data_IF_401613700672
#
_entry.id   IF_401613700672
#
_cell.length_a   1.000
_cell.length_b   1.000
_cell.length_c   1.000
_cell.angle_alpha   90.00
_cell.angle_beta   90.00
_cell.angle_gamma   90.00
#
_symmetry.space_group_name_H-M   'P 1'
#
loop_
_entity.id
_entity.type
_entity.pdbx_description
1 polymer ?
#
# COMPACT_ATOMS: atom_id res chain seq x y z
N UNK A 1 -3.38 -16.60 8.82
CA UNK A 1 -3.16 -15.67 9.94
C UNK A 1 -3.40 -14.58 9.42
N UNK A 2 -2.89 -13.54 8.68
CA UNK A 2 -2.89 -12.56 8.28
C UNK A 2 -4.07 -11.91 7.92
N UNK A 3 -5.35 -12.58 7.85
CA UNK A 3 -6.70 -12.25 7.63
C UNK A 3 -7.01 -11.85 8.86
N UNK A 4 -6.90 -12.99 9.54
CA UNK A 4 -7.85 -12.32 11.25
C UNK A 4 -6.88 -12.27 12.27
N UNK A 5 -5.73 -11.65 11.98
CA UNK A 5 -5.03 -10.64 12.80
C UNK A 5 -5.02 -9.06 12.24
N UNK A 6 -5.34 -9.07 10.90
CA UNK A 6 -5.71 -7.69 10.53
C UNK A 6 -7.14 -7.66 10.96
N UNK A 7 -8.44 -8.64 11.00
CA UNK A 7 -9.72 -8.12 11.43
C UNK A 7 -9.51 -7.86 12.85
N UNK A 8 -8.73 -8.55 13.85
CA UNK A 8 -8.88 -8.34 15.17
C UNK A 8 -7.95 -6.23 14.99
N UNK A 9 -7.09 -6.24 14.59
CA UNK A 9 -6.33 -5.64 14.96
C UNK A 9 -7.12 -4.11 14.69
N UNK A 10 -7.64 -4.09 13.59
CA UNK A 10 -8.19 -2.69 12.80
C UNK A 10 -9.80 -2.19 13.34
N UNK A 11 -9.80 -3.42 14.69
CA UNK A 11 -10.63 -2.89 15.60
C UNK A 11 -10.72 -2.01 16.60
N UNK A 12 -11.45 -1.08 17.36
CA UNK A 12 -11.71 -0.85 18.71
C UNK A 12 -11.22 -2.14 19.91
N UNK A 13 -10.56 -1.77 20.84
CA UNK A 13 -10.33 -2.71 22.21
C UNK A 13 -11.48 -2.83 22.85
N UNK A 14 -12.57 -1.95 22.60
CA UNK A 14 -13.69 -2.41 23.82
C UNK A 14 -14.87 -2.43 22.92
N UNK A 15 -14.59 -2.92 21.49
CA UNK A 15 -15.71 -3.74 20.65
C UNK A 15 -15.69 -5.73 20.51
N UNK A 16 -16.49 -5.88 20.85
CA UNK A 16 -17.15 -7.07 20.42
C UNK A 16 -16.95 -7.02 19.19
N UNK A 17 -15.97 -8.38 18.59
CA UNK A 17 -15.29 -9.01 16.87
C UNK A 17 -16.51 -9.92 16.91
N UNK A 18 -17.23 -9.53 15.59
CA UNK A 18 -17.37 -10.74 15.32
C UNK A 18 -17.17 -11.15 14.08
N UNK A 19 -16.39 -12.19 13.83
CA UNK A 19 -15.64 -12.30 12.67
C UNK A 19 -16.63 -13.57 11.75
N UNK A 20 -16.88 -12.66 10.60
CA UNK A 20 -17.35 -13.51 9.20
C UNK A 20 -16.34 -13.64 8.52
N UNK A 21 -15.75 -15.05 8.25
CA UNK A 21 -14.93 -15.29 7.71
C UNK A 21 -14.92 -15.17 6.04
N UNK A 22 -15.60 -15.36 5.13
CA UNK A 22 -15.94 -14.88 3.95
C UNK A 22 -15.54 -13.73 3.52
N UNK A 23 -16.74 -11.99 4.44
CA UNK A 23 -16.29 -11.02 4.38
C UNK A 23 -14.62 -10.82 4.40
N UNK A 24 -14.69 -11.58 5.50
CA UNK A 24 -12.59 -10.95 5.20
C UNK A 24 -11.67 -11.92 4.49
N UNK A 25 -12.41 -12.93 3.95
CA UNK A 25 -11.33 -12.87 2.86
C UNK A 25 -11.90 -12.85 1.28
N UNK A 26 -12.39 -11.73 0.94
CA UNK A 26 -12.64 -10.51 0.13
C UNK A 26 -11.46 -9.93 -0.49
N UNK A 27 -11.87 -10.11 -1.98
CA UNK A 27 -10.57 -8.81 -2.08
C UNK A 27 -11.20 -7.72 -2.59
N UNK A 28 -12.13 -7.02 -1.60
CA UNK A 28 -12.90 -5.98 -1.73
C UNK A 28 -12.84 -5.44 -0.13
N UNK A 29 -12.68 -3.81 -0.38
CA UNK A 29 -13.31 -3.46 1.05
C UNK A 29 -12.33 -3.48 2.00
N UNK A 30 -12.09 -3.58 3.45
CA UNK A 30 -11.36 -3.08 4.03
C UNK A 30 -10.77 -4.76 4.66
N UNK A 31 -10.11 -4.66 3.86
CA UNK A 31 -9.69 -6.99 4.06
C UNK A 31 -7.67 -6.61 4.36
N UNK A 32 -7.49 -8.00 4.80
CA UNK A 32 -6.12 -7.86 4.25
C UNK A 32 -5.40 -8.50 2.86
N UNK A 33 -6.55 -9.46 2.10
CA UNK A 33 -6.14 -9.65 1.26
C UNK A 33 -6.66 -8.42 0.24
N UNK A 34 -7.29 -7.65 0.11
CA UNK A 34 -7.35 -6.59 -0.57
C UNK A 34 -6.11 -5.77 -0.69
N UNK A 35 -5.92 -5.70 0.84
CA UNK A 35 -4.16 -5.34 0.87
C UNK A 35 -3.33 -5.43 0.27
N UNK A 36 -2.72 -6.94 0.64
CA UNK A 36 -2.06 -8.30 -0.04
C UNK A 36 -2.27 -7.98 -1.77
N UNK A 37 -2.79 -7.92 -2.09
CA UNK A 37 -3.32 -7.98 -3.69
C UNK A 37 -2.78 -6.40 -4.06
N UNK A 38 -2.93 -5.39 -3.24
CA UNK A 38 -2.35 -4.10 -4.18
C UNK A 38 -0.90 -4.45 -3.88
N UNK A 39 -0.38 -4.90 -3.14
CA UNK A 39 1.20 -5.45 -2.85
C UNK A 39 1.65 -5.71 -3.81
N UNK A 40 0.91 -7.11 -4.71
CA UNK A 40 1.32 -8.01 -5.09
C UNK A 40 1.47 -7.58 -6.86
N UNK A 41 0.41 -6.83 -6.79
CA UNK A 41 0.25 -5.91 -7.51
C UNK A 41 1.75 -5.16 -8.31
N UNK A 42 2.02 -4.26 -7.37
CA UNK A 42 3.05 -3.64 -7.47
C UNK A 42 4.22 -4.18 -7.63
N UNK A 43 4.39 -5.13 -7.15
CA UNK A 43 5.59 -6.35 -7.10
C UNK A 43 5.72 -6.48 -9.03
N UNK A 44 4.61 -7.03 -9.33
CA UNK A 44 4.06 -7.72 -10.78
C UNK A 44 5.09 -6.15 -11.40
N UNK A 45 4.35 -5.48 -11.47
CA UNK A 45 4.29 -3.93 -11.73
C UNK A 45 6.11 -3.57 -11.82
N UNK A 46 7.11 -4.13 -11.31
CA UNK A 46 8.47 -4.04 -10.66
C UNK A 46 8.78 -5.04 -11.26
N UNK A 47 8.58 -6.43 -11.17
CA UNK A 47 9.06 -7.51 -12.39
C UNK A 47 9.10 -7.26 -13.57
N UNK A 48 7.90 -6.64 -14.24
CA UNK A 48 7.56 -6.55 -15.77
C UNK A 48 8.60 -5.81 -16.38
N UNK A 49 8.74 -4.53 -15.29
CA UNK A 49 9.53 -3.36 -15.74
C UNK A 49 10.62 -3.45 -16.33
N UNK A 50 11.53 -4.60 -15.71
CA UNK A 50 12.58 -4.67 -15.76
C UNK A 50 13.58 -3.56 -15.49
N UNK A 51 13.05 -2.17 -14.96
CA UNK A 51 14.21 -1.01 -14.60
C UNK A 51 14.48 -1.68 -13.48
N UNK A 52 15.68 -1.45 -12.52
CA UNK A 52 16.01 -0.98 -11.22
C UNK A 52 15.85 0.25 -10.60
N UNK A 53 14.26 0.15 -9.52
CA UNK A 53 13.95 1.68 -9.12
C UNK A 53 15.55 2.41 -8.66
N UNK A 54 15.15 3.87 -8.83
CA UNK A 54 16.37 4.37 -8.37
C UNK A 54 15.56 5.41 -7.91
N UNK A 55 16.14 6.43 -7.41
CA UNK A 55 15.69 7.94 -6.36
C UNK A 55 16.43 8.55 -7.45
N UNK A 56 17.37 8.69 -8.38
CA UNK A 56 17.91 9.79 -9.44
C UNK A 56 17.21 9.86 -10.81
N UNK A 57 15.58 10.48 -10.12
CA UNK A 57 14.88 10.52 -11.41
C UNK A 57 13.77 11.97 -11.27
N UNK A 58 13.46 12.91 -12.07
CA UNK A 58 12.74 13.96 -12.21
C UNK A 58 11.67 13.43 -11.22
N UNK A 59 11.00 13.68 -10.46
CA UNK A 59 9.91 13.43 -9.35
C UNK A 59 8.56 14.75 -10.34
N UNK A 60 9.48 15.84 -10.93
CA UNK A 60 8.53 17.06 -11.33
C UNK A 60 7.64 16.33 -12.33
N UNK A 61 7.93 15.19 -13.20
CA UNK A 61 7.31 14.73 -13.93
C UNK A 61 6.23 13.88 -13.72
N UNK A 62 6.00 13.47 -12.46
CA UNK A 62 4.53 13.20 -11.75
C UNK A 62 3.49 14.40 -11.52
N UNK A 63 2.65 14.39 -12.56
CA UNK A 63 1.53 15.51 -12.39
C UNK A 63 0.28 15.02 -12.21
N UNK A 64 0.28 13.29 -12.32
CA UNK A 64 -1.40 13.41 -12.22
C UNK A 64 -2.12 13.44 -10.88
N UNK A 65 -3.12 13.84 -10.59
CA UNK A 65 -3.85 13.41 -9.32
C UNK A 65 -3.62 12.29 -8.56
N UNK A 66 -4.04 11.51 -9.06
CA UNK A 66 -3.78 9.93 -8.54
C UNK A 66 -2.21 9.88 -8.28
N UNK A 67 -0.91 10.18 -8.65
CA UNK A 67 0.38 10.38 -8.13
C UNK A 67 0.68 11.13 -7.20
N UNK A 68 0.26 12.37 -7.05
CA UNK A 68 0.37 13.33 -6.08
C UNK A 68 -0.41 12.26 -5.05
N UNK A 69 -1.23 11.93 -4.97
CA UNK A 69 -2.20 11.40 -3.90
C UNK A 69 -1.84 10.45 -3.29
N UNK A 70 -1.35 9.69 -4.32
CA UNK A 70 -0.15 8.39 -3.65
C UNK A 70 1.33 8.52 -3.11
N UNK A 71 1.96 10.17 -3.56
CA UNK A 71 3.26 10.32 -2.76
C UNK A 71 2.76 11.22 -1.45
N UNK A 72 1.77 11.82 -1.45
CA UNK A 72 1.25 12.52 -0.13
C UNK A 72 0.97 11.44 1.11
N UNK A 73 0.55 10.21 0.24
CA UNK A 73 -0.27 8.73 1.51
C UNK A 73 0.86 7.86 1.72
N UNK A 74 2.41 7.85 0.95
CA UNK A 74 3.48 7.59 1.17
C UNK A 74 4.24 8.08 2.45
N UNK A 75 4.23 10.00 2.47
CA UNK A 75 4.16 10.18 3.33
C UNK A 75 3.97 10.85 4.52
N UNK A 76 2.78 9.95 4.54
CA UNK A 76 2.27 10.07 6.20
C UNK A 76 2.82 8.68 6.78
N UNK A 77 3.67 7.95 6.08
CA UNK A 77 4.12 7.03 6.78
C UNK A 77 4.88 7.34 8.33
N UNK A 78 5.77 7.73 8.50
CA UNK A 78 6.01 8.54 9.99
C UNK A 78 5.31 8.92 10.84
N UNK A 79 4.54 9.70 10.41
CA UNK A 79 3.56 10.45 11.54
C UNK A 79 2.34 9.37 11.68
N UNK A 80 1.96 8.30 10.71
CA UNK A 80 1.12 7.38 11.45
C UNK A 80 1.56 6.31 12.55
N UNK A 81 3.12 5.84 12.05
CA UNK A 81 3.85 4.85 12.75
C UNK A 81 3.46 5.95 14.88
N UNK A 82 4.46 7.16 14.00
CA UNK A 82 4.73 7.98 15.99
C UNK A 82 2.92 7.98 16.26
N UNK A 83 2.09 8.21 15.66
CA UNK A 83 0.45 8.29 16.51
C UNK A 83 -0.06 7.07 16.91
N UNK A 84 0.88 5.85 16.06
CA UNK A 84 0.37 4.43 16.47
C UNK A 84 0.66 4.28 18.35
N UNK A 85 2.61 4.40 18.24
CA UNK A 85 3.11 4.27 18.97
C UNK A 85 2.75 5.37 20.60
N UNK A 86 2.39 6.59 20.13
CA UNK A 86 2.21 7.36 21.07
C UNK A 86 0.31 7.11 22.00
N UNK A 87 -0.19 7.10 21.11
CA UNK A 87 -1.43 6.61 21.46
C UNK A 87 -1.66 4.91 21.80
N UNK A 88 -0.74 3.97 22.05
CA UNK A 88 -0.91 2.54 21.77
C UNK A 88 -2.19 1.92 20.97
N UNK A 89 -2.32 2.25 19.85
CA UNK A 89 -3.12 1.76 18.78
C UNK A 89 -3.05 1.71 17.22
N UNK A 90 -2.28 0.24 17.83
CA UNK A 90 -2.25 -0.17 16.66
C UNK A 90 -3.00 -0.50 15.15
N UNK A 91 -4.24 -0.32 15.27
CA UNK A 91 -5.71 0.34 14.10
C UNK A 91 -5.15 1.32 13.48
N UNK A 92 -4.35 2.51 13.76
CA UNK A 92 -3.86 3.35 13.20
C UNK A 92 -2.99 3.22 11.74
N UNK A 93 -2.06 1.69 12.50
CA UNK A 93 -1.17 1.22 10.80
C UNK A 93 -2.31 -0.09 9.86
N UNK A 94 -3.08 -0.35 10.70
CA UNK A 94 -4.39 -1.02 9.79
C UNK A 94 -4.83 -0.11 8.75
N UNK A 95 -5.36 0.89 9.40
CA UNK A 95 -6.32 2.00 8.94
C UNK A 95 -5.07 2.58 7.87
N UNK A 96 -4.25 2.81 7.83
CA UNK A 96 -3.20 3.17 6.96
C UNK A 96 -2.71 2.39 5.84
N UNK A 97 -2.60 1.35 6.16
CA UNK A 97 -2.12 0.02 5.07
C UNK A 97 -3.38 -0.08 4.40
N UNK A 98 -4.73 -0.30 4.51
CA UNK A 98 -6.24 0.02 3.77
C UNK A 98 -5.79 1.31 2.82
N UNK A 99 -5.60 2.92 3.74
CA UNK A 99 -5.51 3.93 2.33
C UNK A 99 -4.60 3.87 1.67
N UNK A 100 -3.25 3.51 1.87
CA UNK A 100 -2.32 3.60 1.20
C UNK A 100 -2.64 2.14 0.06
N UNK A 101 -3.36 1.27 0.29
CA UNK A 101 -3.69 0.38 -0.88
C UNK A 101 -4.52 0.82 -1.53
N UNK A 102 -5.90 1.88 -0.86
CA UNK A 102 -6.65 2.51 -2.04
C UNK A 102 -6.08 3.57 -2.85
N UNK A 103 -5.44 4.59 -2.31
CA UNK A 103 -4.16 5.28 -2.76
C UNK A 103 -3.74 4.85 -4.01
N UNK A 104 -2.76 3.23 -3.95
CA UNK A 104 -2.50 2.75 -5.21
C UNK A 104 -3.02 1.90 -6.18
N UNK A 105 -4.65 1.58 -5.92
CA UNK A 105 -5.19 1.00 -6.64
C UNK A 105 -5.89 1.96 -7.61
N UNK A 106 -6.06 3.12 -6.93
CA UNK A 106 -6.88 4.33 -7.28
C UNK A 106 -5.23 4.87 -8.90
N UNK A 107 -4.35 4.84 -8.05
CA UNK A 107 -3.14 5.56 -9.08
C UNK A 107 -3.30 4.60 -10.31
N UNK A 108 -2.84 3.40 -9.86
CA UNK A 108 -3.10 1.95 -11.18
C UNK A 108 -3.92 1.68 -12.20
N UNK A 109 -5.28 2.15 -12.16
CA UNK A 109 -6.44 2.52 -13.00
C UNK A 109 -6.28 3.95 -13.44
N UNK A 110 -5.65 4.78 -13.02
CA UNK A 110 -5.63 6.35 -14.03
C UNK A 110 -4.55 6.23 -14.44
N UNK A 111 -3.46 5.60 -14.28
CA UNK A 111 -2.22 5.97 -14.75
C UNK A 111 -1.75 4.60 -15.59
N UNK A 112 -0.85 4.49 -16.51
CA UNK A 112 -0.13 3.62 -17.81
C UNK A 112 0.66 3.29 -17.35
N UNK A 113 1.67 3.05 -16.28
CA UNK A 113 3.23 2.71 -15.65
C UNK A 113 3.86 2.50 -16.80
N UNK A 114 4.05 1.27 -17.11
CA UNK A 114 4.54 0.88 -18.33
C UNK A 114 4.66 0.76 -19.97
N UNK A 115 3.53 1.37 -20.08
CA UNK A 115 2.87 1.98 -21.47
C UNK A 115 3.26 3.41 -21.75
N UNK A 116 4.44 4.31 -20.98
CA UNK A 116 4.66 5.41 -21.18
C UNK A 116 5.57 5.96 -22.19
N UNK A 117 5.11 6.18 -23.44
CA UNK A 117 6.50 6.57 -24.32
C UNK A 117 7.68 7.29 -23.78
N UNK A 118 7.34 8.24 -22.57
CA UNK A 118 8.67 9.07 -21.90
C UNK A 118 9.22 8.14 -20.43
N UNK A 119 10.60 7.53 -21.49
CA UNK A 119 11.60 7.08 -20.33
C UNK A 119 11.60 7.32 -18.83
N UNK A 120 11.87 8.93 -18.92
CA UNK A 120 11.76 9.32 -17.73
C UNK A 120 10.67 9.73 -16.79
N UNK A 121 9.87 9.60 -17.47
CA UNK A 121 8.48 9.44 -16.68
C UNK A 121 8.28 8.13 -16.02
N UNK A 122 8.37 7.40 -17.44
CA UNK A 122 8.12 5.73 -16.82
C UNK A 122 9.27 5.05 -15.44
N UNK A 123 10.34 6.24 -15.43
CA UNK A 123 11.56 5.14 -14.77
C UNK A 123 11.12 6.41 -13.36
N UNK A 124 10.10 7.49 -13.31
CA UNK A 124 9.93 8.07 -11.66
C UNK A 124 8.19 7.37 -11.17
N UNK A 125 7.81 7.10 -12.01
CA UNK A 125 6.97 5.81 -11.88
C UNK A 125 6.98 4.97 -11.10
N UNK A 126 7.81 4.18 -11.82
CA UNK A 126 8.74 2.87 -11.03
C UNK A 126 9.32 3.20 -10.25
N UNK A 127 9.74 4.38 -9.35
CA UNK A 127 10.31 4.76 -8.34
C UNK A 127 9.12 5.17 -7.12
N UNK A 128 8.00 5.60 -7.79
CA UNK A 128 6.61 5.79 -7.11
C UNK A 128 6.15 4.07 -6.80
N UNK A 129 5.88 3.25 -7.56
CA UNK A 129 5.92 2.09 -7.40
C UNK A 129 6.61 1.01 -6.19
N UNK A 130 7.98 1.70 -6.43
CA UNK A 130 8.73 1.14 -5.34
C UNK A 130 8.59 1.39 -4.41
N UNK A 131 8.41 2.78 -4.09
CA UNK A 131 8.40 3.85 -2.44
C UNK A 131 6.91 2.96 -1.78
N UNK A 132 5.74 2.70 -3.00
CA UNK A 132 4.37 2.39 -2.55
C UNK A 132 4.57 0.97 -1.47
N UNK A 133 5.39 0.04 -2.37
CA UNK A 133 5.94 -1.03 -2.33
C UNK A 133 6.25 -1.30 -0.88
N UNK A 134 7.59 -0.46 -0.59
CA UNK A 134 8.50 -1.03 0.36
C UNK A 134 7.90 -0.56 1.57
N UNK A 135 7.52 0.43 1.54
CA UNK A 135 5.94 1.54 2.04
C UNK A 135 5.37 0.14 3.07
N UNK A 136 4.52 -0.04 2.00
CA UNK A 136 3.63 -1.36 2.34
C UNK A 136 4.05 -2.36 3.20
N UNK A 137 5.00 -2.73 2.66
CA UNK A 137 5.82 -4.02 3.14
C UNK A 137 6.14 -3.83 4.84
N UNK A 138 6.80 -3.12 5.18
CA UNK A 138 6.88 -2.29 6.21
C UNK A 138 6.03 -2.04 7.49
N UNK A 139 4.50 -0.90 6.65
CA UNK A 139 3.48 -1.13 7.39
C UNK A 139 2.82 -2.26 8.22
N UNK A 140 2.75 -3.16 7.04
CA UNK A 140 2.30 -4.79 7.38
C UNK A 140 2.92 -5.50 8.14
N UNK A 141 4.39 -5.56 7.89
CA UNK A 141 5.38 -5.78 9.04
C UNK A 141 5.57 -5.55 10.45
N UNK A 142 4.64 -4.16 10.83
CA UNK A 142 4.46 -3.59 11.81
C UNK A 142 3.27 -4.47 12.49
N UNK A 143 2.29 -4.75 11.87
CA UNK A 143 1.84 -5.61 12.14
C UNK A 143 1.62 -6.89 12.26
N UNK A 144 2.98 -7.41 12.08
CA UNK A 144 2.98 -8.75 11.80
C UNK A 144 2.75 -9.47 10.64
N UNK A 145 2.20 -9.33 9.90
CA UNK A 145 1.15 -9.62 8.82
C UNK A 145 2.50 -9.05 7.24
N UNK A 146 2.51 -10.78 6.31
CA UNK A 146 2.96 -10.96 5.70
C UNK A 146 2.97 -9.91 4.45
N UNK A 147 3.72 -9.45 3.78
CA UNK A 147 3.27 -9.12 2.44
C UNK A 147 3.75 -10.31 1.07
N UNK A 148 2.99 -10.72 0.46
CA UNK A 148 3.10 -11.69 -0.57
C UNK A 148 3.41 -11.46 -1.74
N UNK A 149 4.82 -11.53 -2.70
CA UNK A 149 5.10 -11.43 -4.01
C UNK A 149 4.00 -11.68 -5.06
N UNK A 150 3.64 -13.03 -4.77
CA UNK A 150 2.63 -13.83 -5.85
C UNK A 150 1.07 -13.86 -4.73
N UNK A 151 0.15 -13.54 -5.27
CA UNK A 151 -1.54 -13.90 -5.12
C UNK A 151 -1.69 -14.39 -6.46
#
# INVERSE_FOLDING_TARGET
IGTLRYEMIKQDLDKIITFDLAKSLSLEGDTAPYIQYAYARASRILEKSGITPSIDVDFSLLQENSELDLIKTIGLFNSQVRDAANNFAPKVIARYCHDLAVSFNSFYEHVKVLDSDNDALKSSRICLVNSFNLTLEKALDLLGISAPHKM
#
